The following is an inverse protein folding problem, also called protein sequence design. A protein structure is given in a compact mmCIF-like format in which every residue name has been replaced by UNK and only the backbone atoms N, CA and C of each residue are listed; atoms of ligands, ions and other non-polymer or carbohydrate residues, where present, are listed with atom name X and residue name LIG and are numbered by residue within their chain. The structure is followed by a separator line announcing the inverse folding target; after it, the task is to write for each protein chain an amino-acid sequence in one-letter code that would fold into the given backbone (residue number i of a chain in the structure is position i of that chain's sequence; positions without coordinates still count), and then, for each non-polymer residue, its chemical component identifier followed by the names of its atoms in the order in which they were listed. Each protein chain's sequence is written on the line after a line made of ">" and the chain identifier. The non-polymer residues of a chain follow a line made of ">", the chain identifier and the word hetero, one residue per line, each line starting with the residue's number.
data_IF_981551271154
#
_entry.id   IF_981551271154
#
_cell.length_a   1.000
_cell.length_b   1.000
_cell.length_c   1.000
_cell.angle_alpha   90.00
_cell.angle_beta   90.00
_cell.angle_gamma   90.00
#
_symmetry.space_group_name_H-M   'P 1'
#
loop_
_entity.id
_entity.type
_entity.pdbx_description
1 polymer ?
#
# COMPACT_ATOMS: atom_id res chain seq x y z
N UNK A 1 -4.32 -16.49 -5.39
CA UNK A 1 -5.93 -15.77 -6.49
C UNK A 1 -5.60 -14.70 -4.88
N UNK A 2 -6.20 -13.71 -5.43
CA UNK A 2 -6.27 -12.31 -4.02
C UNK A 2 -8.31 -12.52 -3.89
N UNK A 3 -8.59 -12.33 -2.95
CA UNK A 3 -10.19 -12.24 -2.70
C UNK A 3 -10.03 -10.55 -2.35
N UNK A 4 -11.28 -9.97 -3.15
CA UNK A 4 -11.37 -8.76 -2.92
C UNK A 4 -12.73 -8.59 -2.72
N UNK A 5 -13.62 -7.78 -1.35
CA UNK A 5 -14.59 -7.49 -1.12
C UNK A 5 -15.91 -6.50 -2.38
N UNK A 6 -16.65 -7.19 -2.04
CA UNK A 6 -17.63 -5.94 -3.09
C UNK A 6 -18.00 -4.99 -2.40
N UNK A 7 -17.09 -3.90 -1.30
CA UNK A 7 -17.55 -2.79 -0.67
C UNK A 7 -18.37 -1.65 -1.22
N UNK A 8 -18.97 -2.10 -2.66
CA UNK A 8 -19.51 -0.21 -3.51
C UNK A 8 -21.09 -0.52 -2.83
N UNK A 9 -21.35 -1.62 -2.34
CA UNK A 9 -22.67 -1.72 -1.73
C UNK A 9 -23.15 -1.90 -0.40
N UNK A 10 -22.04 -1.32 0.34
CA UNK A 10 -21.51 -0.67 1.66
C UNK A 10 -22.08 0.35 2.14
N UNK A 11 -22.62 0.84 2.58
CA UNK A 11 -23.65 2.43 2.88
C UNK A 11 -22.82 3.30 4.54
N UNK A 12 -22.46 4.35 3.86
CA UNK A 12 -21.23 4.96 4.77
C UNK A 12 -22.89 5.54 6.05
N UNK A 13 -22.59 5.04 7.71
CA UNK A 13 -22.92 5.60 8.35
C UNK A 13 -23.69 4.99 8.84
N UNK A 14 -23.75 3.19 8.42
CA UNK A 14 -24.45 2.09 8.90
C UNK A 14 -23.03 0.79 8.42
N UNK A 15 -22.61 1.06 7.74
CA UNK A 15 -21.75 -0.53 7.50
C UNK A 15 -20.42 -0.04 7.85
N UNK A 16 -20.28 1.25 7.60
CA UNK A 16 -18.67 1.93 8.10
C UNK A 16 -18.59 3.73 8.43
N UNK A 17 -18.31 4.00 9.28
CA UNK A 17 -17.54 5.27 9.41
C UNK A 17 -16.81 6.41 9.37
N UNK A 18 -15.73 5.70 8.64
CA UNK A 18 -13.98 6.09 8.15
C UNK A 18 -13.60 4.86 7.18
N UNK A 19 -13.10 5.71 6.10
CA UNK A 19 -12.67 5.67 4.87
C UNK A 19 -11.16 5.79 4.41
N UNK A 20 -10.91 7.13 5.29
CA UNK A 20 -9.44 7.96 4.72
C UNK A 20 -8.32 7.20 5.53
N UNK A 21 -7.70 6.50 4.68
CA UNK A 21 -6.26 6.43 5.80
C UNK A 21 -5.11 7.03 5.32
N UNK A 22 -4.60 7.68 6.37
CA UNK A 22 -3.70 8.57 6.24
C UNK A 22 -2.59 7.82 5.33
N UNK A 23 -1.55 9.17 4.38
CA UNK A 23 -0.28 8.63 3.43
C UNK A 23 0.06 9.90 3.98
N UNK A 24 1.67 9.47 3.89
CA UNK A 24 2.73 10.41 3.79
C UNK A 24 2.43 11.12 2.18
N UNK A 25 2.41 12.26 3.48
CA UNK A 25 2.42 13.62 1.97
C UNK A 25 3.99 13.60 1.16
N UNK A 26 3.73 14.49 -0.25
CA UNK A 26 4.71 14.33 -0.95
C UNK A 26 6.03 15.42 -0.11
N UNK A 27 5.55 16.39 0.65
CA UNK A 27 6.65 17.16 1.06
C UNK A 27 7.37 15.88 2.44
N UNK A 28 6.88 15.75 3.13
CA UNK A 28 7.75 14.53 4.20
C UNK A 28 8.31 13.15 3.65
N UNK A 29 7.74 13.26 2.30
CA UNK A 29 8.92 11.86 1.83
C UNK A 29 9.93 12.65 1.08
N UNK A 30 9.88 13.94 0.96
CA UNK A 30 11.29 14.64 0.37
C UNK A 30 12.27 14.71 1.28
N UNK A 31 11.03 15.26 2.60
CA UNK A 31 12.05 15.74 3.97
C UNK A 31 12.74 14.13 4.19
N UNK A 32 12.47 13.60 4.24
CA UNK A 32 12.96 11.78 4.90
C UNK A 32 14.10 11.72 4.27
N UNK A 33 14.05 11.71 2.83
CA UNK A 33 15.28 11.51 1.99
C UNK A 33 16.28 12.33 1.97
N UNK A 34 15.94 13.47 2.10
CA UNK A 34 17.11 14.87 1.98
C UNK A 34 17.41 14.58 3.71
N UNK A 35 16.95 14.23 4.52
CA UNK A 35 18.01 13.92 6.07
C UNK A 35 18.16 12.63 5.47
N UNK A 36 18.36 11.43 4.93
CA UNK A 36 18.83 10.42 5.08
C UNK A 36 20.16 10.51 3.96
N UNK A 37 19.99 11.29 3.30
CA UNK A 37 20.77 11.61 2.21
C UNK A 37 21.84 12.64 3.54
N UNK A 38 21.49 13.62 4.10
CA UNK A 38 22.83 14.19 4.81
C UNK A 38 23.25 13.65 6.12
N UNK A 39 22.62 12.60 6.45
CA UNK A 39 23.24 11.86 7.59
C UNK A 39 23.91 10.37 6.91
N UNK A 40 24.42 10.29 5.23
CA UNK A 40 24.94 9.45 5.01
C UNK A 40 24.29 7.67 4.77
N UNK A 41 23.19 7.88 5.42
CA UNK A 41 22.00 6.68 5.78
C UNK A 41 21.63 6.02 4.34
N UNK A 42 21.47 4.53 4.04
CA UNK A 42 21.03 3.81 3.07
C UNK A 42 19.60 3.37 3.48
N UNK A 43 18.95 4.04 2.98
CA UNK A 43 17.28 3.78 3.20
C UNK A 43 16.54 2.09 2.57
N UNK A 44 16.50 1.51 3.81
CA UNK A 44 15.52 0.29 3.48
C UNK A 44 14.12 0.26 3.55
N UNK A 45 13.35 -0.81 2.82
CA UNK A 45 11.97 -1.24 3.11
C UNK A 45 11.76 -2.14 3.60
N UNK A 46 10.16 -2.28 4.17
CA UNK A 46 9.63 -3.79 4.19
C UNK A 46 8.21 -3.34 3.57
N UNK A 47 7.85 -4.00 2.59
CA UNK A 47 6.84 -4.38 2.22
C UNK A 47 5.83 -5.13 2.64
N UNK A 48 4.73 -4.98 3.62
CA UNK A 48 4.03 -6.11 4.59
C UNK A 48 3.07 -6.63 3.43
N UNK A 49 2.98 -8.03 3.67
CA UNK A 49 2.22 -8.84 2.77
C UNK A 49 1.15 -9.01 3.51
N UNK A 50 -0.22 -8.76 2.41
CA UNK A 50 -1.77 -8.75 2.98
C UNK A 50 -1.95 -8.56 3.79
N UNK A 51 -1.54 -6.79 4.40
CA UNK A 51 -1.41 -6.03 5.75
C UNK A 51 -2.84 -5.68 6.13
N UNK A 52 -3.99 -5.25 5.25
CA UNK A 52 -5.19 -5.47 5.72
C UNK A 52 -5.46 -6.78 6.21
N UNK A 53 -4.84 -7.63 6.35
CA UNK A 53 -5.90 -9.05 7.23
C UNK A 53 -5.26 -9.09 8.58
N UNK A 54 -4.27 -8.28 9.34
CA UNK A 54 -3.55 -7.95 9.96
C UNK A 54 -4.59 -7.05 11.15
N UNK A 55 -5.55 -6.53 10.37
CA UNK A 55 -6.09 -5.26 11.12
C UNK A 55 -7.64 -5.73 11.38
N UNK A 56 -8.75 -5.45 12.72
CA UNK A 56 -10.09 -6.07 12.59
C UNK A 56 -10.68 -5.21 11.97
N UNK A 57 -11.51 -5.26 11.42
CA UNK A 57 -12.95 -4.40 10.91
C UNK A 57 -14.01 -3.91 12.04
N UNK A 58 -14.13 -2.74 12.15
CA UNK A 58 -15.01 -1.72 13.81
C UNK A 58 -16.21 -2.31 13.69
N UNK A 59 -17.16 -2.83 12.46
CA UNK A 59 -18.14 -3.24 12.28
C UNK A 59 -18.27 -4.83 11.73
N UNK A 60 -19.21 -4.78 12.00
CA UNK A 60 -19.64 -6.50 11.53
C UNK A 60 -20.14 -6.31 10.00
N UNK A 61 -19.36 -7.13 9.36
CA UNK A 61 -19.57 -7.35 7.59
C UNK A 61 -20.12 -8.60 7.83
N UNK A 62 -21.02 -8.95 6.87
CA UNK A 62 -21.03 -10.18 6.33
C UNK A 62 -20.50 -10.92 4.78
N UNK A 63 -19.84 -11.30 4.26
CA UNK A 63 -20.03 -11.42 2.83
C UNK A 63 -20.53 -12.90 2.79
N UNK A 64 -20.81 -13.07 1.05
CA UNK A 64 -21.52 -14.56 0.55
C UNK A 64 -20.38 -15.21 0.66
N UNK A 65 -20.27 -16.38 0.91
CA UNK A 65 -19.53 -17.65 0.64
C UNK A 65 -18.91 -18.05 -0.86
N UNK A 66 -17.32 -17.27 -1.19
CA UNK A 66 -17.45 -17.62 -2.91
C UNK A 66 -17.46 -19.38 -3.20
N UNK A 67 -19.01 -19.74 -3.91
CA UNK A 67 -18.01 -20.84 -4.63
C UNK A 67 -17.00 -21.79 -4.44
N UNK A 68 -15.55 -21.12 -4.73
CA UNK A 68 -15.03 -21.91 -4.55
C UNK A 68 -14.25 -22.15 -3.30
N UNK A 69 -15.07 -21.41 -1.99
CA UNK A 69 -14.38 -21.58 -0.68
C UNK A 69 -14.26 -23.34 -0.36
N UNK A 70 -15.12 -23.81 -0.30
CA UNK A 70 -15.65 -25.35 -0.75
C UNK A 70 -13.96 -25.94 -0.70
N UNK A 71 -13.44 -25.37 -2.20
CA UNK A 71 -11.93 -26.11 -2.20
C UNK A 71 -10.81 -25.75 -1.12
N UNK A 72 -10.60 -24.59 -0.16
CA UNK A 72 -10.53 -24.47 0.52
C UNK A 72 -9.96 -25.70 1.76
N UNK A 73 -11.13 -25.56 1.89
CA UNK A 73 -11.31 -26.34 3.08
C UNK A 73 -11.08 -28.36 2.84
N UNK A 74 -11.38 -27.97 1.30
CA UNK A 74 -10.77 -29.39 0.56
C UNK A 74 -9.72 -29.08 -0.69
N UNK A 75 -8.64 -29.14 0.07
CA UNK A 75 -7.45 -29.22 -1.23
C UNK A 75 -6.89 -29.69 -2.56
N UNK A 76 -7.34 -31.43 -2.06
CA UNK A 76 -7.21 -32.25 -2.67
C UNK A 76 -8.31 -32.21 -3.85
N UNK A 77 -9.50 -31.68 -3.85
CA UNK A 77 -9.90 -30.79 -5.48
C UNK A 77 -9.66 -30.10 -6.29
N UNK A 78 -8.31 -29.14 -5.56
CA UNK A 78 -8.36 -28.18 -6.84
C UNK A 78 -7.78 -28.27 -7.92
N UNK A 79 -7.54 -29.84 -8.05
CA UNK A 79 -7.13 -30.34 -9.51
C UNK A 79 -8.66 -30.25 -10.75
N UNK A 80 -9.46 -30.97 -9.76
CA UNK A 80 -10.58 -31.25 -10.55
C UNK A 80 -11.16 -29.40 -10.44
N UNK A 81 -11.10 -28.62 -9.98
CA UNK A 81 -11.69 -27.25 -9.81
C UNK A 81 -10.36 -26.56 -11.39
N UNK A 82 -9.42 -26.48 -10.96
CA UNK A 82 -8.63 -26.12 -12.12
C UNK A 82 -9.12 -26.89 -13.34
N UNK A 83 -9.37 -28.11 -13.83
CA UNK A 83 -9.60 -28.65 -15.37
C UNK A 83 -11.10 -27.78 -15.31
N UNK A 84 -12.24 -27.79 -14.19
CA UNK A 84 -13.74 -27.29 -14.20
C UNK A 84 -13.41 -25.75 -15.05
N UNK A 85 -12.34 -24.63 -14.14
CA UNK A 85 -12.45 -23.43 -14.85
C UNK A 85 -11.76 -23.19 -16.48
N UNK A 86 -10.87 -24.10 -16.60
CA UNK A 86 -10.45 -23.92 -18.18
C UNK A 86 -11.27 -24.54 -19.05
N UNK A 87 -12.52 -25.75 -18.85
CA UNK A 87 -13.68 -25.15 -19.55
C UNK A 87 -14.39 -24.35 -19.95
N UNK A 88 -14.38 -23.14 -18.68
CA UNK A 88 -15.54 -22.06 -19.31
C UNK A 88 -14.76 -21.16 -19.54
N UNK A 89 -15.84 -20.00 -20.38
CA UNK A 89 -15.21 -18.86 -20.67
C UNK A 89 -15.33 -17.58 -19.98
N UNK A 90 -15.18 -16.43 -20.70
CA UNK A 90 -14.23 -15.72 -19.30
C UNK A 90 -15.60 -15.24 -18.66
N UNK A 91 -17.31 -15.32 -19.42
CA UNK A 91 -18.33 -14.77 -18.85
C UNK A 91 -18.92 -15.77 -17.93
N UNK A 92 -18.83 -17.05 -18.08
CA UNK A 92 -19.08 -18.00 -17.82
C UNK A 92 -18.32 -18.18 -16.36
N UNK A 93 -16.64 -17.81 -15.96
CA UNK A 93 -15.69 -17.65 -14.89
C UNK A 93 -16.59 -16.69 -14.06
N UNK A 94 -16.75 -15.89 -14.40
CA UNK A 94 -17.11 -14.63 -13.87
C UNK A 94 -18.64 -14.74 -13.08
N UNK A 95 -19.64 -15.33 -13.67
CA UNK A 95 -20.83 -15.89 -13.04
C UNK A 95 -20.25 -16.98 -12.30
N UNK A 96 -19.80 -17.84 -12.29
CA UNK A 96 -19.76 -19.01 -11.38
C UNK A 96 -18.50 -18.22 -9.99
N UNK A 97 -17.86 -16.99 -10.32
CA UNK A 97 -17.46 -16.98 -9.18
C UNK A 97 -18.04 -15.98 -8.30
N UNK A 98 -19.26 -15.22 -8.93
CA UNK A 98 -20.28 -14.38 -8.38
C UNK A 98 -21.10 -15.30 -7.16
N UNK A 99 -21.18 -16.54 -7.48
CA UNK A 99 -21.93 -17.52 -6.44
C UNK A 99 -23.19 -17.06 -6.77
N UNK A 100 -24.10 -18.33 -5.80
CA UNK A 100 -25.35 -18.27 -5.63
C UNK A 100 -26.16 -17.17 -4.46
N UNK A 101 -26.03 -15.94 -4.30
CA UNK A 101 -26.18 -14.72 -3.52
C UNK A 101 -27.58 -15.04 -3.06
N UNK A 102 -28.68 -16.00 -3.23
CA UNK A 102 -29.82 -16.19 -2.88
C UNK A 102 -29.93 -17.19 -1.93
N UNK A 103 -29.13 -17.70 -1.33
CA UNK A 103 -28.80 -18.73 -0.13
C UNK A 103 -27.82 -18.56 1.29
N UNK A 104 -29.27 -17.94 2.55
CA UNK A 104 -28.56 -17.67 3.62
C UNK A 104 -28.04 -17.94 4.40
N UNK A 105 -27.70 -19.19 3.87
CA UNK A 105 -26.90 -20.25 5.12
C UNK A 105 -25.29 -20.17 4.33
N UNK A 106 -24.65 -19.40 3.65
CA UNK A 106 -23.90 -18.87 2.93
C UNK A 106 -23.05 -17.66 3.50
N UNK A 107 -23.34 -16.92 4.90
CA UNK A 107 -22.74 -15.87 4.66
C UNK A 107 -21.57 -16.22 6.19
N UNK A 108 -20.70 -15.45 5.32
CA UNK A 108 -19.56 -15.73 6.99
C UNK A 108 -19.14 -14.28 7.02
N UNK A 109 -18.80 -14.36 8.80
CA UNK A 109 -18.57 -13.04 9.41
C UNK A 109 -17.12 -12.38 8.48
N UNK A 110 -16.98 -11.22 8.38
CA UNK A 110 -15.30 -11.14 8.18
C UNK A 110 -14.88 -10.38 9.49
N UNK A 111 -14.18 -11.19 10.02
CA UNK A 111 -13.71 -10.85 11.26
C UNK A 111 -12.59 -10.05 11.20
N UNK A 112 -11.63 -9.75 10.40
CA UNK A 112 -10.67 -8.84 9.60
C UNK A 112 -10.99 -7.90 8.36
N UNK A 113 -10.05 -7.01 8.27
CA UNK A 113 -10.37 -6.11 7.19
C UNK A 113 -9.72 -7.11 5.46
N UNK A 114 -10.42 -6.53 4.51
CA UNK A 114 -10.28 -6.97 3.10
C UNK A 114 -9.99 -6.29 2.11
N UNK A 115 -9.21 -6.67 1.12
CA UNK A 115 -8.84 -5.58 -0.12
C UNK A 115 -10.63 -5.21 -0.47
N UNK A 116 -11.27 -4.35 -0.93
CA UNK A 116 -12.42 -3.95 -1.51
C UNK A 116 -13.11 -3.53 -0.34
N UNK A 117 -13.25 -3.54 0.59
CA UNK A 117 -14.02 -2.75 1.95
C UNK A 117 -13.28 -1.46 2.36
N UNK A 118 -14.24 -0.99 2.06
CA UNK A 118 -14.00 0.78 2.49
C UNK A 118 -13.25 1.23 3.64
N UNK A 119 -14.19 0.58 4.46
CA UNK A 119 -13.00 1.21 5.90
C UNK A 119 -11.60 0.31 6.17
N UNK A 120 -11.39 -0.66 5.42
CA UNK A 120 -9.98 -1.13 5.59
C UNK A 120 -8.85 -0.72 5.79
N UNK A 121 -8.55 0.21 5.02
CA UNK A 121 -7.37 1.43 4.88
C UNK A 121 -7.40 1.67 5.76
N UNK A 122 -7.88 2.42 6.42
CA UNK A 122 -7.94 2.73 7.74
C UNK A 122 -7.90 1.95 9.38
N UNK A 123 -8.57 0.96 9.20
CA UNK A 123 -8.04 -0.04 10.07
C UNK A 123 -6.54 -0.83 10.19
N UNK A 124 -6.14 -0.81 8.81
CA UNK A 124 -4.37 -1.05 8.82
C UNK A 124 -3.83 -0.11 10.08
N UNK A 125 -4.13 1.24 8.85
CA UNK A 125 -3.20 2.07 9.02
C UNK A 125 -3.66 2.66 10.90
N UNK A 126 -4.59 2.28 11.49
CA UNK A 126 -4.91 2.14 12.80
C UNK A 126 -4.32 1.29 13.71
N UNK A 127 -4.21 0.21 12.99
CA UNK A 127 -3.36 -1.16 13.63
C UNK A 127 -1.88 -0.63 13.80
N UNK A 128 -1.38 -0.74 12.32
CA UNK A 128 0.09 -0.14 12.25
C UNK A 128 0.68 0.96 12.90
N UNK A 129 0.03 1.81 13.63
CA UNK A 129 0.22 3.17 14.01
C UNK A 129 0.04 2.88 15.77
N UNK A 130 -0.65 1.92 16.05
CA UNK A 130 -0.92 1.26 17.24
C UNK A 130 0.00 0.56 17.58
N UNK A 131 0.71 -0.27 16.64
CA UNK A 131 2.02 -1.49 16.71
C UNK A 131 3.22 -0.57 16.63
N UNK A 132 3.07 0.55 16.02
CA UNK A 132 4.24 1.52 16.19
C UNK A 132 4.51 2.45 17.70
N UNK A 133 3.56 2.81 17.64
CA UNK A 133 2.91 4.14 19.08
C UNK A 133 3.19 3.25 20.51
N UNK A 134 2.86 2.19 20.63
CA UNK A 134 2.51 1.65 21.87
C UNK A 134 4.06 1.68 22.91
N UNK A 135 3.88 1.02 23.65
CA UNK A 135 4.99 0.74 24.71
C UNK A 135 5.09 -0.59 24.37
N UNK A 136 6.85 -0.71 24.38
CA UNK A 136 6.98 -2.33 24.42
C UNK A 136 6.87 -2.93 25.76
N UNK A 137 6.59 -3.83 25.98
CA UNK A 137 7.03 -5.08 24.61
C UNK A 137 5.49 -5.04 23.20
N UNK A 138 4.73 -4.61 23.75
CA UNK A 138 3.22 -4.31 23.27
C UNK A 138 3.15 -3.76 21.53
N UNK A 139 4.31 -2.88 21.85
CA UNK A 139 4.19 -1.64 20.37
C UNK A 139 6.13 -1.68 20.56
N UNK A 140 6.56 -0.62 19.75
CA UNK A 140 7.70 -0.06 19.48
C UNK A 140 7.93 1.21 19.49
N UNK A 141 7.13 1.43 20.77
CA UNK A 141 7.40 2.95 21.51
C UNK A 141 7.94 3.97 20.77
N UNK A 142 7.72 4.26 19.52
CA UNK A 142 7.94 5.20 18.43
C UNK A 142 7.42 6.62 18.64
N UNK A 143 7.36 7.53 18.26
CA UNK A 143 6.78 8.77 18.21
C UNK A 143 6.60 9.29 16.73
N UNK A 144 4.82 9.28 17.18
CA UNK A 144 4.31 9.96 15.35
C UNK A 144 4.37 11.08 15.79
N UNK A 145 4.32 11.91 14.37
CA UNK A 145 4.50 13.02 14.00
C UNK A 145 3.39 13.66 14.31
N UNK A 146 3.17 15.37 14.77
CA UNK A 146 2.04 15.78 14.75
C UNK A 146 1.49 16.27 13.70
N UNK A 147 1.91 16.83 12.42
CA UNK A 147 2.04 17.39 11.02
C UNK A 147 1.80 16.18 10.02
N UNK A 148 2.31 15.14 9.87
CA UNK A 148 2.29 13.73 9.07
C UNK A 148 1.76 12.72 9.97
N UNK A 149 0.53 12.12 9.65
CA UNK A 149 0.50 10.55 10.67
C UNK A 149 0.98 9.59 10.27
N UNK A 150 1.81 9.61 9.37
CA UNK A 150 2.73 8.61 8.66
C UNK A 150 3.87 8.88 8.41
N UNK A 151 4.35 9.45 9.34
CA UNK A 151 6.09 10.15 9.72
C UNK A 151 6.12 9.65 11.41
N UNK A 152 7.35 8.64 11.55
CA UNK A 152 7.58 7.89 13.27
C UNK A 152 8.68 8.23 13.09
N UNK A 153 9.31 8.44 14.61
CA UNK A 153 10.87 8.10 14.62
C UNK A 153 10.67 7.99 16.08
N UNK A 154 12.14 7.33 16.64
CA UNK A 154 12.43 6.95 18.15
C UNK A 154 13.90 7.26 18.07
N UNK A 155 14.16 7.77 19.20
CA UNK A 155 15.90 8.04 19.67
C UNK A 155 15.98 7.17 20.84
N UNK A 156 17.16 6.51 20.65
CA UNK A 156 17.76 5.89 21.63
C UNK A 156 19.35 6.54 21.79
N UNK A 157 18.97 7.33 23.60
CA UNK A 157 20.61 7.93 23.84
C UNK A 157 21.89 6.61 23.75
N UNK A 158 22.49 6.96 23.27
CA UNK A 158 23.36 8.18 23.13
C UNK A 158 23.41 9.45 21.72
N UNK A 159 23.40 8.15 20.88
CA UNK A 159 23.04 8.76 19.14
C UNK A 159 22.44 7.90 18.09
N UNK A 160 21.63 6.67 18.57
CA UNK A 160 20.90 6.10 17.83
C UNK A 160 19.37 6.52 17.72
N UNK A 161 19.20 6.39 16.16
CA UNK A 161 17.85 7.06 15.86
C UNK A 161 17.28 6.24 14.89
N UNK A 162 15.91 6.53 14.56
CA UNK A 162 15.52 5.89 13.31
C UNK A 162 14.41 6.73 13.21
N UNK A 163 14.33 7.06 11.40
CA UNK A 163 13.20 7.63 11.13
C UNK A 163 12.21 6.23 10.28
N UNK A 164 11.09 6.56 10.33
CA UNK A 164 10.41 5.55 9.49
C UNK A 164 8.89 6.42 8.82
N UNK A 165 9.17 6.02 7.87
CA UNK A 165 7.33 6.81 6.73
C UNK A 165 6.59 5.55 6.22
N UNK A 166 5.14 5.95 6.10
CA UNK A 166 4.56 4.58 5.65
C UNK A 166 3.76 5.54 4.46
N UNK A 167 3.05 4.40 3.52
CA UNK A 167 2.48 4.45 2.69
C UNK A 167 1.46 2.97 2.45
N UNK A 168 0.61 2.87 2.87
CA UNK A 168 -0.57 1.63 3.19
C UNK A 168 0.57 0.70 3.91
N UNK A 169 0.87 -0.41 2.84
CA UNK A 169 2.05 -1.72 3.11
C UNK A 169 3.41 -1.42 3.06
N UNK A 170 3.77 -0.12 2.31
CA UNK A 170 5.00 0.12 2.27
C UNK A 170 5.77 0.84 3.43
N UNK A 171 6.77 0.73 3.92
CA UNK A 171 7.60 1.17 5.12
C UNK A 171 8.96 1.73 4.84
N UNK A 172 9.30 2.74 4.45
CA UNK A 172 10.25 3.21 4.20
C UNK A 172 11.04 3.78 5.48
N UNK A 173 12.56 3.12 5.86
CA UNK A 173 13.21 3.77 7.07
C UNK A 173 14.45 3.59 6.63
N UNK A 174 15.07 4.74 7.91
CA UNK A 174 16.14 4.90 8.23
C UNK A 174 17.10 5.22 9.56
N UNK A 175 17.70 5.56 9.69
CA UNK A 175 18.64 5.71 10.83
C UNK A 175 20.35 4.95 10.91
N UNK A 176 20.70 4.48 12.36
CA UNK A 176 21.27 3.78 12.67
C UNK A 176 21.56 2.64 12.06
N UNK A 177 22.86 1.74 11.81
CA UNK A 177 22.40 0.34 11.37
C UNK A 177 21.71 -0.28 12.81
N UNK A 178 22.19 0.15 14.04
CA UNK A 178 21.66 -0.87 15.16
C UNK A 178 20.00 -0.75 15.28
N UNK A 179 19.65 0.30 14.70
CA UNK A 179 17.97 0.34 14.85
C UNK A 179 17.54 0.25 13.85
N UNK A 180 18.29 0.08 12.64
CA UNK A 180 17.54 -0.46 11.43
C UNK A 180 17.26 -2.01 11.17
N UNK A 181 18.50 -2.45 11.55
CA UNK A 181 18.23 -4.22 12.61
C UNK A 181 16.97 -4.41 13.42
N UNK A 182 17.02 -3.43 14.53
CA UNK A 182 15.94 -3.75 15.44
C UNK A 182 14.79 -4.02 14.77
N UNK A 183 14.65 -2.25 14.04
CA UNK A 183 13.20 -2.49 13.43
C UNK A 183 12.63 -3.48 12.65
N UNK A 184 13.49 -3.99 11.57
CA UNK A 184 13.52 -4.93 10.49
C UNK A 184 12.95 -6.11 11.50
N UNK A 185 13.79 -6.31 12.52
CA UNK A 185 13.28 -7.60 13.70
C UNK A 185 12.50 -7.68 14.54
N UNK A 186 11.71 -5.91 15.19
CA UNK A 186 10.59 -6.64 15.40
C UNK A 186 9.35 -6.00 14.74
N UNK A 187 9.49 -5.91 13.28
CA UNK A 187 8.30 -5.50 12.40
C UNK A 187 8.11 -7.05 11.69
N UNK A 188 9.36 -7.38 11.79
CA UNK A 188 9.00 -9.10 10.93
C UNK A 188 8.78 -10.26 12.07
N UNK A 189 8.46 -9.76 13.13
CA UNK A 189 8.02 -10.38 14.17
C UNK A 189 6.82 -10.68 14.30
N UNK A 190 5.94 -9.29 13.75
CA UNK A 190 4.52 -9.15 13.60
C UNK A 190 4.03 -9.50 13.11
N UNK A 191 4.11 -9.33 11.37
CA UNK A 191 4.10 -8.93 10.36
C UNK A 191 4.80 -10.05 9.29
N UNK A 192 4.34 -10.62 8.41
CA UNK A 192 4.68 -11.32 7.21
C UNK A 192 5.30 -9.67 6.78
N UNK A 193 6.33 -10.12 5.88
CA UNK A 193 6.98 -9.16 4.53
C UNK A 193 8.33 -9.71 4.29
N UNK A 194 8.58 -8.54 3.11
CA UNK A 194 9.35 -8.51 1.91
C UNK A 194 10.13 -7.29 2.68
N UNK A 195 11.85 -7.77 3.09
CA UNK A 195 12.75 -6.78 3.41
C UNK A 195 13.56 -6.13 2.50
N UNK A 196 13.36 -5.08 1.96
CA UNK A 196 14.54 -4.79 0.68
C UNK A 196 15.68 -3.90 1.48
N UNK A 197 16.79 -3.88 1.40
CA UNK A 197 18.04 -3.37 2.05
C UNK A 197 18.45 -2.36 1.35
N UNK A 198 18.53 -1.51 0.54
CA UNK A 198 18.65 -0.32 -0.35
C UNK A 198 17.15 -0.55 -1.18
N UNK A 199 16.32 0.55 -0.71
CA UNK A 199 15.28 0.73 -1.64
C UNK A 199 15.45 1.42 -3.11
N UNK A 200 14.85 0.97 -4.11
CA UNK A 200 14.81 1.50 -4.86
C UNK A 200 13.63 2.14 -5.75
N UNK A 201 12.83 1.80 -5.21
CA UNK A 201 11.53 2.51 -5.45
C UNK A 201 10.24 3.09 -4.81
N UNK A 202 9.66 3.87 -4.76
CA UNK A 202 8.29 4.54 -3.88
C UNK A 202 7.67 4.95 -4.02
N UNK A 203 6.40 4.83 -4.29
CA UNK A 203 5.10 5.80 -4.40
C UNK A 203 5.33 5.71 -6.30
N UNK A 204 6.16 5.08 -7.19
CA UNK A 204 5.85 5.52 -8.18
C UNK A 204 7.38 6.36 -9.19
N UNK A 205 7.99 6.89 -7.94
CA UNK A 205 9.33 7.32 -8.07
C UNK A 205 10.45 5.76 -8.07
N UNK A 206 11.41 6.23 -9.19
CA UNK A 206 12.76 5.33 -8.88
C UNK A 206 13.59 6.50 -8.01
N UNK A 207 14.21 5.85 -7.25
CA UNK A 207 15.12 6.13 -5.91
C UNK A 207 16.97 5.63 -6.59
N UNK A 208 17.73 6.78 -6.49
CA UNK A 208 19.10 6.40 -6.68
C UNK A 208 19.60 6.71 -5.19
N UNK A 209 20.53 6.17 -4.70
CA UNK A 209 20.91 5.83 -3.43
C UNK A 209 22.50 5.77 -3.54
N UNK A 210 23.21 7.08 -3.09
CA UNK A 210 24.95 6.97 -3.25
C UNK A 210 24.73 7.75 -1.71
N UNK A 211 25.49 6.85 -0.53
CA UNK A 211 25.52 7.23 0.95
C UNK A 211 26.81 7.71 0.68
N UNK A 212 27.55 6.97 0.22
CA UNK A 212 29.34 7.96 0.09
C UNK A 212 29.45 9.06 -0.34
N UNK A 213 28.71 9.46 -0.79
CA UNK A 213 28.30 11.18 -1.83
C UNK A 213 27.60 11.96 -1.00
N UNK A 214 26.51 11.21 -0.14
CA UNK A 214 25.63 11.71 0.72
C UNK A 214 24.27 12.22 -0.08
N UNK A 215 23.99 11.37 -1.36
CA UNK A 215 23.04 11.70 -2.64
C UNK A 215 22.02 10.27 -2.47
N UNK A 216 20.93 11.59 -2.20
CA UNK A 216 19.70 10.64 -2.99
C UNK A 216 19.06 11.04 -4.29
N UNK A 217 19.03 10.36 -5.41
CA UNK A 217 17.83 10.91 -6.23
C UNK A 217 16.70 10.38 -6.55
N UNK A 218 15.77 11.07 -6.49
CA UNK A 218 14.10 11.06 -6.62
C UNK A 218 13.46 11.09 -8.18
N UNK A 219 13.70 10.04 -9.34
CA UNK A 219 13.62 9.93 -10.51
C UNK A 219 11.85 9.35 -10.53
N UNK A 220 11.50 10.08 -11.68
CA UNK A 220 10.11 9.82 -12.42
C UNK A 220 10.59 9.39 -14.06
N UNK A 221 11.47 9.70 -14.69
CA UNK A 221 11.92 8.40 -15.82
C UNK A 221 10.80 7.57 -16.40
N UNK A 222 10.98 6.22 -15.51
CA UNK A 222 10.20 5.49 -15.93
C UNK A 222 8.72 5.95 -16.28
N UNK A 223 8.09 6.45 -15.22
CA UNK A 223 6.63 7.42 -15.35
C UNK A 223 6.14 8.16 -16.69
N UNK A 224 7.02 9.07 -16.76
CA UNK A 224 7.56 10.10 -18.13
C UNK A 224 7.90 9.05 -19.16
N UNK A 225 8.27 8.07 -19.67
CA UNK A 225 8.25 7.28 -21.00
C UNK A 225 6.75 6.73 -20.56
N UNK A 226 6.29 5.93 -19.89
CA UNK A 226 5.36 5.30 -19.96
C UNK A 226 4.05 6.24 -20.39
N UNK A 227 4.24 7.45 -19.82
CA UNK A 227 3.24 8.97 -20.65
C UNK A 227 3.48 9.02 -21.97
N UNK A 228 4.44 9.22 -22.12
CA UNK A 228 4.94 9.62 -23.53
C UNK A 228 4.25 8.09 -24.92
N UNK A 229 4.84 7.11 -24.28
CA UNK A 229 4.46 6.09 -24.90
C UNK A 229 2.92 5.74 -25.52
N UNK A 230 2.10 6.19 -24.06
CA UNK A 230 0.83 5.94 -23.61
C UNK A 230 -0.04 7.22 -25.53
N UNK A 231 0.73 8.35 -25.14
CA UNK A 231 0.05 9.24 -25.88
C UNK A 231 0.35 9.85 -27.58
N UNK A 232 1.75 8.99 -27.61
CA UNK A 232 2.13 9.46 -28.92
C UNK A 232 1.71 9.16 -30.24
N UNK A 233 0.54 8.37 -30.18
CA UNK A 233 -0.41 8.70 -31.18
C UNK A 233 -1.08 10.01 -31.45
N UNK A 234 -1.53 10.17 -30.33
CA UNK A 234 -1.75 11.95 -30.24
C UNK A 234 -0.41 13.11 -30.40
N UNK A 235 0.60 12.65 -30.48
CA UNK A 235 1.51 13.79 -30.94
C UNK A 235 1.64 13.77 -32.35
N UNK A 236 1.56 12.64 -33.07
CA UNK A 236 1.56 12.31 -34.20
C UNK A 236 0.12 12.60 -35.04
N UNK A 237 -0.95 12.25 -34.63
CA UNK A 237 -2.51 12.77 -34.85
C UNK A 237 -2.52 14.27 -34.85
N UNK A 238 -2.01 15.06 -34.01
CA UNK A 238 -2.32 16.39 -33.80
C UNK A 238 -1.33 17.49 -34.12
N UNK A 239 -0.46 16.93 -34.68
CA UNK A 239 0.75 17.79 -34.86
C UNK A 239 1.34 18.64 -33.70
N UNK A 240 1.41 17.98 -32.37
CA UNK A 240 2.16 18.46 -31.27
C UNK A 240 3.20 18.81 -31.06
N UNK A 241 3.51 19.94 -31.45
CA UNK A 241 5.51 20.20 -31.24
C UNK A 241 5.54 20.75 -29.36
N UNK A 242 6.59 20.51 -29.70
CA UNK A 242 7.26 20.83 -28.27
C UNK A 242 7.52 21.97 -27.87
N UNK A 243 6.88 22.49 -26.50
CA UNK A 243 7.24 23.86 -26.20
C UNK A 243 7.86 23.87 -24.98
N UNK A 244 8.27 25.21 -25.08
CA UNK A 244 9.76 25.53 -23.67
C UNK A 244 8.41 25.76 -22.72
N UNK A 245 7.57 26.07 -22.64
CA UNK A 245 6.97 26.30 -21.72
C UNK A 245 5.37 25.30 -21.63
N UNK A 246 5.03 24.94 -20.51
CA UNK A 246 3.31 24.04 -20.20
C UNK A 246 1.93 24.80 -20.59
N UNK A 247 2.25 25.92 -20.91
CA UNK A 247 1.47 26.76 -21.59
C UNK A 247 2.02 28.06 -22.32
N UNK A 248 1.17 27.83 -23.23
CA UNK A 248 1.55 29.04 -24.21
C UNK A 248 0.26 30.69 -23.63
N UNK A 249 0.90 31.76 -23.42
CA UNK A 249 0.59 33.11 -22.98
C UNK A 249 -0.74 33.12 -23.96
N UNK A 250 -1.91 32.77 -23.40
CA UNK A 250 -3.05 33.98 -24.38
C UNK A 250 -4.08 32.58 -24.51
N UNK A 251 -3.67 31.57 -24.97
CA UNK A 251 -4.95 30.29 -24.59
C UNK A 251 -5.92 30.39 -23.54
N UNK A 252 -7.06 30.31 -23.95
CA UNK A 252 -8.38 30.54 -23.07
C UNK A 252 -8.55 28.96 -22.83
N UNK A 253 -8.34 28.59 -21.93
CA UNK A 253 -9.04 26.88 -21.47
C UNK A 253 -10.67 27.28 -21.36
N UNK A 254 -10.84 26.48 -22.51
CA UNK A 254 -12.53 26.24 -22.66
C UNK A 254 -12.64 25.30 -21.61
N UNK A 255 -13.84 25.87 -20.35
CA UNK A 255 -14.45 24.58 -19.44
C UNK A 255 -15.16 23.54 -20.47
N UNK A 256 -14.27 22.41 -19.67
CA UNK A 256 -15.30 20.98 -19.91
C UNK A 256 -16.70 21.14 -18.97
#
# INVERSE_FOLDING_TARGET
>A
MRQVGDGHILREGIDYLQTYAPTVSGVVVRIFYAIMAAYRVTVSSIDISTAYLYAKLPTLIYAWVPPYYYYFEHPELLPELRTRLRKLDKRQRQQWLKGDRKSPDTLLELCMAVYGIPSSGYSWWKHLEKVLTRPEPEGLAMIASTYDRCLFWKFKPPSDWLMVICWTDDLPYGGTEKMKQWFKTEILKRFKGTHVPCQDSFIGMEIVQDPEHGRIELLQSGLITQQFVKFEKYFSEFEIKPQNIPYPFGLKTRNW
#
